data_IF_384644783667
#
_entry.id   IF_384644783667
#
_cell.length_a   1.000
_cell.length_b   1.000
_cell.length_c   1.000
_cell.angle_alpha   90.00
_cell.angle_beta   90.00
_cell.angle_gamma   90.00
#
_symmetry.space_group_name_H-M   'P 1'
#
loop_
_entity.id
_entity.type
_entity.pdbx_description
1 polymer ?
#
# COMPACT_ATOMS: atom_id res chain seq x y z
N UNK A 1 1.73 8.21 -29.38
CA UNK A 1 3.27 8.41 -28.50
C UNK A 1 3.28 7.62 -27.58
N UNK A 2 4.63 7.45 -27.40
CA UNK A 2 5.23 6.13 -26.75
C UNK A 2 5.66 7.41 -25.55
N UNK A 3 4.68 7.30 -24.48
CA UNK A 3 4.68 8.08 -23.51
C UNK A 3 6.49 7.70 -22.59
N UNK A 4 7.42 8.15 -22.74
CA UNK A 4 8.89 7.86 -22.34
C UNK A 4 8.50 7.39 -20.55
N UNK A 5 8.89 6.21 -20.55
CA UNK A 5 8.65 5.63 -19.00
C UNK A 5 9.66 7.10 -18.27
N UNK A 6 8.35 7.47 -17.03
CA UNK A 6 9.69 8.05 -16.24
C UNK A 6 10.69 7.62 -15.84
N UNK A 7 11.32 8.49 -15.40
CA UNK A 7 12.84 8.35 -14.59
C UNK A 7 12.44 7.54 -13.49
N UNK A 8 12.89 6.20 -13.22
CA UNK A 8 12.48 5.57 -12.15
C UNK A 8 14.29 4.99 -11.64
N UNK A 9 14.74 5.84 -10.36
CA UNK A 9 15.95 5.59 -10.16
C UNK A 9 16.00 3.86 -9.04
N UNK A 10 17.06 2.66 -9.90
CA UNK A 10 17.21 1.95 -9.53
C UNK A 10 17.76 1.78 -7.90
N UNK A 11 18.71 2.55 -7.30
CA UNK A 11 18.85 2.58 -5.96
C UNK A 11 17.86 2.82 -4.80
N UNK A 12 16.99 2.81 -5.23
CA UNK A 12 15.44 3.41 -4.77
C UNK A 12 14.07 3.44 -5.19
N UNK A 13 14.36 1.94 -5.70
CA UNK A 13 12.83 1.48 -6.66
C UNK A 13 11.41 1.80 -5.84
N UNK A 14 11.63 1.43 -4.62
CA UNK A 14 10.11 1.33 -4.05
C UNK A 14 9.98 2.90 -3.95
N UNK A 15 10.43 3.76 -3.40
CA UNK A 15 10.36 5.16 -3.55
C UNK A 15 10.04 6.07 -4.88
N UNK A 16 11.03 5.64 -5.79
CA UNK A 16 11.00 5.90 -7.26
C UNK A 16 9.41 6.08 -7.63
N UNK A 17 9.32 4.39 -7.91
CA UNK A 17 7.96 3.76 -8.55
C UNK A 17 6.72 4.71 -8.02
N UNK A 18 6.36 4.75 -6.43
CA UNK A 18 5.59 5.68 -5.98
C UNK A 18 5.57 6.47 -6.04
N UNK A 19 6.90 7.60 -5.62
CA UNK A 19 6.76 8.80 -6.17
C UNK A 19 5.75 9.58 -7.88
N UNK A 20 6.13 8.43 -8.84
CA UNK A 20 5.60 9.02 -9.94
C UNK A 20 4.08 8.31 -9.65
N UNK A 21 3.98 7.31 -8.92
CA UNK A 21 2.26 7.25 -8.71
C UNK A 21 1.66 8.11 -8.56
N UNK A 22 1.54 9.43 -7.58
CA UNK A 22 0.96 10.14 -7.27
C UNK A 22 0.61 11.37 -8.46
N UNK A 23 1.46 11.99 -9.07
CA UNK A 23 1.08 12.70 -10.30
C UNK A 23 0.08 12.12 -11.11
N UNK A 24 0.42 10.25 -11.59
CA UNK A 24 -0.36 9.90 -12.62
C UNK A 24 -1.98 9.52 -12.30
N UNK A 25 -1.60 9.15 -10.50
CA UNK A 25 -3.60 8.86 -9.71
C UNK A 25 -3.95 10.24 -10.07
N UNK A 26 -3.12 10.97 -9.82
CA UNK A 26 -3.94 12.51 -9.89
C UNK A 26 -4.39 13.06 -11.42
N UNK A 27 -3.98 12.79 -12.18
CA UNK A 27 -4.17 13.16 -13.94
C UNK A 27 -5.06 12.08 -13.94
N UNK A 28 -5.50 10.90 -13.36
CA UNK A 28 -6.80 10.08 -13.86
C UNK A 28 -7.94 10.60 -12.84
N UNK A 29 -7.66 11.73 -11.88
CA UNK A 29 -8.86 11.73 -11.17
C UNK A 29 -9.86 12.91 -11.88
N UNK A 30 -10.71 13.31 -11.32
CA UNK A 30 -11.45 14.10 -12.09
C UNK A 30 -11.50 15.47 -11.31
N UNK A 31 -10.33 15.79 -10.19
CA UNK A 31 -10.84 16.89 -9.52
C UNK A 31 -11.91 17.40 -8.62
N UNK A 32 -13.20 16.59 -8.53
CA UNK A 32 -14.26 16.54 -7.65
C UNK A 32 -14.56 15.76 -6.77
N UNK A 33 -13.21 14.23 -6.27
CA UNK A 33 -13.34 13.65 -5.53
C UNK A 33 -12.83 14.13 -4.07
N UNK A 34 -13.78 13.76 -2.95
CA UNK A 34 -13.92 13.90 -2.06
C UNK A 34 -12.03 13.83 -1.38
N UNK A 35 -11.58 13.07 -1.59
CA UNK A 35 -10.18 13.24 -1.32
C UNK A 35 -9.00 13.92 -2.50
N UNK A 36 -7.89 13.85 -1.69
CA UNK A 36 -6.77 13.88 -2.76
C UNK A 36 -5.47 12.84 -2.18
N UNK A 37 -4.64 13.09 -3.39
CA UNK A 37 -3.56 12.28 -3.12
C UNK A 37 -2.16 12.18 -3.18
N UNK A 38 -1.40 11.92 -1.87
CA UNK A 38 0.09 12.37 -1.47
C UNK A 38 0.89 11.18 -1.27
N UNK A 39 2.28 11.20 -1.48
CA UNK A 39 3.33 10.69 -1.28
C UNK A 39 3.96 11.08 -0.25
N UNK A 40 4.58 10.08 0.74
CA UNK A 40 5.08 10.38 1.66
C UNK A 40 4.02 11.08 2.93
N UNK A 41 2.87 10.98 3.23
CA UNK A 41 2.17 11.74 4.00
C UNK A 41 2.64 11.12 5.69
N UNK A 42 2.71 12.03 6.32
CA UNK A 42 2.56 11.85 7.83
C UNK A 42 1.81 11.23 8.59
N UNK A 43 1.13 10.13 9.10
CA UNK A 43 0.25 9.50 9.98
C UNK A 43 0.46 10.57 11.56
N UNK A 44 -0.49 11.29 11.70
CA UNK A 44 0.16 11.97 13.50
C UNK A 44 -0.76 11.37 14.76
N UNK A 45 -1.76 10.61 14.42
CA UNK A 45 -2.62 9.86 15.32
C UNK A 45 -1.89 8.65 16.31
N UNK A 46 -0.92 7.64 15.73
CA UNK A 46 0.00 7.33 16.28
C UNK A 46 1.30 7.66 16.91
N UNK A 47 1.45 8.84 16.49
CA UNK A 47 2.84 9.48 16.80
C UNK A 47 3.41 9.29 18.02
N UNK A 48 4.70 8.56 17.92
CA UNK A 48 5.36 8.41 19.72
C UNK A 48 5.58 10.10 20.28
N UNK A 49 5.18 10.16 21.87
CA UNK A 49 6.04 11.39 22.03
C UNK A 49 7.61 11.92 21.50
N UNK A 50 7.49 13.11 21.86
CA UNK A 50 9.04 13.59 21.00
C UNK A 50 10.17 12.54 21.65
N UNK A 51 11.20 12.47 20.70
CA UNK A 51 11.87 13.03 19.98
C UNK A 51 11.65 12.24 18.54
N UNK A 52 10.37 10.98 18.84
CA UNK A 52 10.02 10.28 17.60
C UNK A 52 9.12 11.27 16.09
N UNK A 53 9.63 10.68 14.94
CA UNK A 53 8.73 11.39 13.73
C UNK A 53 7.56 10.58 13.94
N UNK A 54 6.58 11.25 13.33
CA UNK A 54 5.33 10.15 12.86
C UNK A 54 5.66 9.46 11.73
N UNK A 55 5.08 8.22 11.73
CA UNK A 55 4.87 7.08 10.93
C UNK A 55 4.12 8.05 9.13
N UNK A 56 5.07 7.05 8.44
CA UNK A 56 4.95 8.10 7.06
C UNK A 56 4.48 6.72 6.33
N UNK A 57 3.12 6.98 5.29
CA UNK A 57 2.99 5.85 4.48
C UNK A 57 3.29 6.06 3.07
N UNK A 58 3.94 5.45 2.20
CA UNK A 58 4.27 4.98 1.01
C UNK A 58 3.25 6.02 -0.17
N UNK A 59 1.42 6.30 -0.15
CA UNK A 59 1.04 7.07 -0.44
C UNK A 59 -0.04 7.20 0.53
N UNK A 60 -1.56 7.58 0.49
CA UNK A 60 -2.45 8.08 0.73
C UNK A 60 -3.52 8.62 -0.01
N UNK A 61 -4.63 8.23 0.12
CA UNK A 61 -5.92 8.95 -0.53
C UNK A 61 -6.71 9.84 1.05
N UNK A 62 -6.15 11.31 1.09
CA UNK A 62 -6.53 11.77 1.96
C UNK A 62 -7.99 13.25 1.79
N UNK A 63 -9.26 12.29 3.05
CA UNK A 63 -10.16 13.39 2.93
C UNK A 63 -10.18 14.34 2.95
N UNK A 64 -10.67 15.13 1.97
CA UNK A 64 -10.48 16.90 2.10
C UNK A 64 -11.12 17.44 3.50
N UNK A 65 -12.38 16.98 3.65
CA UNK A 65 -13.26 17.05 5.05
C UNK A 65 -12.72 16.87 6.28
N UNK A 66 -11.54 16.26 6.02
CA UNK A 66 -10.79 16.17 7.50
C UNK A 66 -9.34 14.99 7.40
N UNK A 67 -8.52 15.61 6.89
CA UNK A 67 -6.57 14.99 6.47
C UNK A 67 -6.66 14.25 7.42
N UNK A 68 -7.18 14.23 9.19
CA UNK A 68 -6.66 13.09 9.52
C UNK A 68 -7.26 11.54 8.87
N UNK A 69 -8.09 11.71 8.78
CA UNK A 69 -8.82 10.41 7.41
C UNK A 69 -8.04 10.34 6.36
N UNK A 70 -7.30 9.14 6.43
CA UNK A 70 -6.50 8.51 4.75
C UNK A 70 -6.57 7.41 5.14
N UNK A 71 -6.46 6.87 3.63
CA UNK A 71 -6.68 5.68 3.21
C UNK A 71 -5.17 5.27 2.71
N UNK A 72 -4.59 4.37 3.39
CA UNK A 72 -3.28 4.45 2.92
C UNK A 72 -2.90 3.38 1.77
N UNK A 73 -1.73 3.47 0.87
CA UNK A 73 -1.02 2.36 0.65
C UNK A 73 0.26 2.47 0.95
N UNK A 74 0.50 1.12 1.16
CA UNK A 74 2.05 0.53 1.73
C UNK A 74 2.71 -0.24 0.21
N UNK A 75 4.01 0.44 -0.14
CA UNK A 75 4.49 -0.31 -1.76
C UNK A 75 5.61 -1.31 -0.92
N UNK A 76 5.57 -2.43 -1.62
CA UNK A 76 7.28 -3.29 -1.53
C UNK A 76 7.56 -3.47 -2.91
N UNK A 77 8.30 -3.77 -3.32
CA UNK A 77 9.26 -3.89 -4.42
C UNK A 77 9.54 -5.67 -4.35
N UNK A 78 8.71 -6.47 -4.73
CA UNK A 78 8.97 -8.28 -4.75
C UNK A 78 10.01 -8.69 -5.76
N UNK A 79 11.43 -9.32 -5.71
CA UNK A 79 12.01 -9.48 -6.52
C UNK A 79 11.45 -10.94 -7.57
N UNK A 80 10.37 -11.58 -6.67
CA UNK A 80 10.07 -12.93 -7.08
C UNK A 80 8.51 -12.84 -6.62
N UNK A 81 7.79 -14.03 -6.54
CA UNK A 81 6.60 -14.44 -6.37
C UNK A 81 6.47 -14.70 -5.10
N UNK A 82 7.50 -15.36 -4.22
CA UNK A 82 7.47 -15.21 -3.01
C UNK A 82 8.51 -14.73 -2.06
N UNK A 83 9.09 -13.62 -2.50
CA UNK A 83 9.67 -12.85 -1.60
C UNK A 83 8.59 -11.82 -0.88
N UNK A 84 7.94 -11.95 -0.26
CA UNK A 84 6.50 -11.68 0.21
C UNK A 84 7.20 -10.94 1.57
N UNK A 85 8.37 -11.38 2.26
CA UNK A 85 8.29 -11.32 3.78
C UNK A 85 8.13 -9.87 4.44
N UNK A 86 8.81 -9.13 3.95
CA UNK A 86 8.74 -7.59 4.06
C UNK A 86 7.06 -7.18 4.21
N UNK A 87 6.16 -7.37 2.79
CA UNK A 87 5.11 -7.03 2.53
C UNK A 87 3.98 -7.76 3.76
N UNK A 88 4.27 -8.81 4.07
CA UNK A 88 3.69 -9.42 5.12
C UNK A 88 3.88 -8.81 6.66
N UNK A 89 5.43 -8.26 6.66
CA UNK A 89 5.57 -7.88 7.94
C UNK A 89 4.86 -6.87 8.00
N UNK A 90 4.60 -5.86 6.91
CA UNK A 90 3.99 -4.34 7.35
C UNK A 90 2.35 -4.64 7.22
N UNK A 91 1.88 -5.62 6.65
CA UNK A 91 0.31 -6.28 7.26
C UNK A 91 0.29 -6.29 8.34
N UNK A 92 1.01 -7.01 8.83
CA UNK A 92 0.82 -7.11 10.59
C UNK A 92 1.25 -6.08 11.68
N UNK A 93 2.19 -5.71 11.42
CA UNK A 93 2.95 -4.85 12.26
C UNK A 93 2.05 -3.46 11.86
N UNK A 94 1.92 -2.83 10.89
CA UNK A 94 1.19 -1.44 10.83
C UNK A 94 -0.23 -1.29 10.68
N UNK A 95 -0.47 -2.18 9.49
CA UNK A 95 -2.23 -2.25 9.57
C UNK A 95 -3.13 -3.15 10.71
N UNK A 96 -2.64 -4.46 11.05
CA UNK A 96 -2.81 -4.81 12.49
C UNK A 96 -2.76 -4.14 13.55
N UNK A 97 -1.70 -3.57 13.75
CA UNK A 97 -1.69 -2.78 15.42
C UNK A 97 -2.21 -1.30 14.94
N UNK A 98 -2.87 -1.36 14.43
CA UNK A 98 -3.29 0.01 14.05
C UNK A 98 -2.84 1.43 13.85
N UNK A 99 -0.63 1.03 13.70
CA UNK A 99 -0.16 1.95 13.45
C UNK A 99 -0.49 2.39 12.43
N UNK A 100 -0.57 2.17 11.15
CA UNK A 100 -1.48 2.75 9.72
C UNK A 100 -3.20 2.61 9.93
N UNK A 101 -3.65 3.34 9.26
CA UNK A 101 -5.25 3.38 8.86
C UNK A 101 -5.55 3.85 10.16
N UNK A 102 -5.77 4.89 11.27
CA UNK A 102 -6.37 4.40 12.19
C UNK A 102 -8.07 4.78 12.24
N UNK A 103 -8.39 5.73 11.43
CA UNK A 103 -9.43 6.03 11.13
C UNK A 103 -10.43 5.77 10.27
N UNK A 104 -9.36 4.18 9.46
CA UNK A 104 -9.98 3.92 8.34
C UNK A 104 -10.12 2.40 8.46
N UNK A 105 -11.02 1.80 8.15
CA UNK A 105 -11.80 -0.08 8.28
C UNK A 105 -10.83 -0.54 7.26
N UNK A 106 -10.13 0.16 6.31
CA UNK A 106 -9.39 -0.21 5.29
C UNK A 106 -8.35 0.37 4.72
N UNK A 107 -7.21 -0.24 4.11
CA UNK A 107 -5.95 0.32 3.31
C UNK A 107 -5.71 -0.50 2.48
N UNK A 108 -4.59 -0.57 1.50
CA UNK A 108 -3.54 -1.27 0.57
C UNK A 108 -2.00 -1.81 0.67
N UNK A 109 -2.10 -2.35 0.31
CA UNK A 109 -0.51 -3.13 0.28
C UNK A 109 -0.47 -2.93 -1.30
N UNK A 110 0.64 -2.03 -1.81
CA UNK A 110 0.98 -2.39 -3.40
C UNK A 110 1.84 -3.35 -3.21
N UNK A 111 2.27 -4.00 -4.35
CA UNK A 111 3.50 -4.81 -4.55
C UNK A 111 4.18 -4.23 -5.78
N UNK A 112 4.91 -4.16 -6.31
CA UNK A 112 5.85 -3.84 -7.41
C UNK A 112 6.74 -5.25 -7.74
N UNK A 113 5.95 -6.07 -8.55
CA UNK A 113 7.11 -7.62 -8.79
C UNK A 113 7.63 -7.35 -10.06
N UNK A 114 9.12 -7.75 -9.99
CA UNK A 114 10.09 -7.74 -10.95
C UNK A 114 10.00 -8.26 -11.96
N UNK A 115 10.11 -9.64 -11.56
CA UNK A 115 10.05 -11.19 -12.25
C UNK A 115 9.07 -11.57 -11.79
N UNK A 116 8.44 -12.76 -12.61
CA UNK A 116 7.39 -14.11 -12.55
C UNK A 116 6.21 -13.16 -12.28
N UNK A 117 4.85 -13.81 -12.09
CA UNK A 117 3.69 -13.73 -12.58
C UNK A 117 2.53 -13.00 -11.22
N UNK A 118 1.96 -12.45 -11.18
CA UNK A 118 1.42 -11.76 -9.90
C UNK A 118 -0.08 -12.63 -9.44
N UNK A 119 -0.09 -13.77 -10.49
CA UNK A 119 -0.64 -14.34 -9.34
C UNK A 119 -0.44 -15.21 -8.57
N UNK A 120 1.05 -15.83 -8.43
CA UNK A 120 1.79 -16.56 -7.85
C UNK A 120 2.19 -15.78 -6.60
N UNK A 121 2.54 -14.04 -6.64
CA UNK A 121 2.85 -13.26 -5.76
C UNK A 121 1.55 -13.29 -4.70
N UNK A 122 0.08 -13.09 -5.39
CA UNK A 122 -0.96 -12.96 -4.32
C UNK A 122 -1.15 -14.64 -3.56
N UNK A 123 -0.49 -15.48 -4.32
CA UNK A 123 -1.01 -17.14 -4.09
C UNK A 123 0.26 -17.06 -2.35
N UNK A 124 1.20 -16.51 -2.87
CA UNK A 124 2.49 -16.55 -1.58
C UNK A 124 2.06 -15.75 -0.22
N UNK A 125 1.46 -14.39 -0.78
CA UNK A 125 1.05 -13.47 0.38
C UNK A 125 -0.32 -13.76 0.98
N UNK A 126 -1.18 -15.07 0.20
CA UNK A 126 -2.38 -15.89 1.47
C UNK A 126 -1.73 -16.69 1.61
N UNK A 127 -0.50 -17.43 1.75
CA UNK A 127 -0.08 -18.14 2.10
C UNK A 127 0.71 -18.08 2.81
N UNK A 128 1.27 -16.63 2.94
CA UNK A 128 2.06 -16.18 4.22
C UNK A 128 1.33 -15.63 5.10
N UNK A 129 0.59 -14.91 5.51
CA UNK A 129 -0.70 -14.18 5.85
C UNK A 129 -1.62 -15.40 6.41
N UNK A 130 -1.23 -16.14 6.22
CA UNK A 130 -2.29 -17.26 6.36
C UNK A 130 -3.81 -16.65 6.33
N UNK A 131 -4.36 -16.35 5.54
CA UNK A 131 -5.45 -15.79 4.91
C UNK A 131 -5.98 -16.21 3.78
N UNK A 132 -7.38 -15.99 3.56
CA UNK A 132 -8.08 -16.43 2.06
C UNK A 132 -8.04 -14.69 1.45
N UNK A 133 -7.63 -15.16 0.41
CA UNK A 133 -7.69 -13.81 -0.38
C UNK A 133 -9.04 -13.71 -1.44
N UNK A 134 -9.99 -12.68 -1.50
CA UNK A 134 -11.20 -12.62 -1.63
C UNK A 134 -10.82 -11.91 -3.36
N UNK A 135 -11.85 -12.17 -4.48
CA UNK A 135 -12.02 -11.71 -5.70
C UNK A 135 -12.34 -9.82 -5.19
N UNK A 136 -11.81 -8.81 -5.99
CA UNK A 136 -12.58 -7.53 -6.38
C UNK A 136 -13.56 -7.34 -7.56
N UNK A 137 -14.78 -7.81 -7.18
CA UNK A 137 -15.64 -7.86 -8.67
C UNK A 137 -15.46 -6.75 -9.01
N UNK A 138 -15.44 -5.66 -9.30
CA UNK A 138 -15.72 -4.71 -9.99
C UNK A 138 -14.67 -4.45 -10.93
N UNK A 139 -12.95 -5.42 -10.26
CA UNK A 139 -11.92 -5.33 -11.16
C UNK A 139 -11.26 -7.05 -11.11
N UNK A 140 -12.11 -7.89 -11.78
CA UNK A 140 -11.82 -9.17 -11.73
C UNK A 140 -10.69 -9.65 -12.45
N UNK A 141 -10.54 -8.61 -14.00
CA UNK A 141 -9.67 -8.86 -15.05
C UNK A 141 -8.28 -8.36 -13.97
N UNK A 142 -8.17 -7.91 -13.27
CA UNK A 142 -6.92 -7.43 -12.51
C UNK A 142 -6.39 -7.99 -11.60
N UNK A 143 -4.99 -8.47 -11.46
CA UNK A 143 -4.45 -9.30 -10.04
C UNK A 143 -4.29 -8.24 -8.86
N UNK A 144 -6.15 -8.19 -8.62
CA UNK A 144 -5.96 -7.78 -7.00
C UNK A 144 -6.78 -8.15 -6.64
N UNK A 145 -6.53 -8.63 -4.93
CA UNK A 145 -7.15 -9.20 -4.30
C UNK A 145 -7.57 -8.14 -2.68
N UNK A 146 -8.44 -8.81 -1.95
CA UNK A 146 -8.42 -8.10 -0.57
C UNK A 146 -8.70 -9.51 0.50
N UNK A 147 -8.04 -9.16 1.46
CA UNK A 147 -8.46 -9.84 2.49
C UNK A 147 -8.40 -9.15 3.98
N UNK A 148 -9.74 -9.73 4.94
CA UNK A 148 -10.24 -9.39 5.89
C UNK A 148 -9.77 -9.74 7.29
N UNK A 149 -9.24 -8.96 7.68
CA UNK A 149 -8.70 -9.15 9.08
C UNK A 149 -9.24 -8.77 10.53
N UNK A 150 -8.78 -8.97 11.78
CA UNK A 150 -8.75 -8.47 12.89
C UNK A 150 -7.61 -7.89 13.57
N UNK A 151 -8.20 -6.63 13.89
CA UNK A 151 -6.90 -5.58 14.37
C UNK A 151 -7.02 -5.86 16.11
N UNK A 152 -5.30 -5.89 16.52
CA UNK A 152 -5.22 -5.47 17.38
C UNK A 152 -5.15 -3.52 17.99
N UNK A 153 -6.45 -3.84 18.06
CA UNK A 153 -7.11 -2.07 18.76
C UNK A 153 -6.42 -1.60 20.04
N UNK A 154 -5.61 -0.49 20.24
CA UNK A 154 -5.01 -0.21 21.53
C UNK A 154 -5.99 0.15 22.35
N UNK A 155 -5.97 0.32 23.87
CA UNK A 155 -6.75 0.50 24.92
C UNK A 155 -7.51 1.91 24.82
N UNK A 156 -8.67 2.19 24.83
CA UNK A 156 -9.27 3.57 24.86
C UNK A 156 -9.43 4.08 23.55
N UNK A 157 -8.48 3.82 22.55
CA UNK A 157 -8.83 4.02 20.93
C UNK A 157 -10.17 3.12 20.72
N UNK A 158 -10.67 4.19 19.94
CA UNK A 158 -12.03 3.99 18.93
C UNK A 158 -12.05 3.41 17.81
N UNK A 159 -10.46 3.12 17.27
CA UNK A 159 -10.63 2.56 15.56
C UNK A 159 -11.01 1.32 15.56
N UNK A 160 -11.53 0.96 13.93
CA UNK A 160 -12.52 0.30 13.60
C UNK A 160 -11.67 -1.21 13.99
N UNK A 161 -11.95 -2.15 14.39
CA UNK A 161 -11.76 -3.69 14.50
C UNK A 161 -11.22 -4.58 13.57
N UNK A 162 -12.62 -4.88 12.56
CA UNK A 162 -12.68 -4.66 10.86
C UNK A 162 -11.79 -4.29 10.33
N UNK A 163 -10.75 -5.09 9.33
CA UNK A 163 -10.20 -3.97 8.34
C UNK A 163 -9.95 -5.12 7.29
N UNK A 164 -10.12 -4.66 6.25
CA UNK A 164 -9.85 -5.41 4.78
C UNK A 164 -9.16 -4.05 4.23
N UNK A 165 -7.95 -5.42 3.76
CA UNK A 165 -6.59 -5.21 3.02
C UNK A 165 -6.44 -5.50 1.90
N UNK A 166 -6.08 -4.37 1.20
CA UNK A 166 -6.40 -4.78 -0.71
C UNK A 166 -5.21 -5.35 -0.77
N UNK A 167 -4.74 -5.71 -1.89
CA UNK A 167 -3.70 -6.72 -2.20
C UNK A 167 -3.93 -5.99 -3.76
N UNK A 168 -2.66 -5.33 -4.53
CA UNK A 168 -2.74 -5.11 -5.74
C UNK A 168 -1.11 -5.40 -6.14
N UNK A 169 -1.31 -5.98 -6.86
CA UNK A 169 0.19 -6.29 -7.68
C UNK A 169 0.58 -6.26 -9.29
N UNK A 170 1.49 -4.80 -9.25
CA UNK A 170 2.19 -4.49 -10.29
C UNK A 170 3.29 -5.18 -10.87
N UNK A 171 2.96 -5.84 -12.07
CA UNK A 171 4.18 -6.01 -12.82
C UNK A 171 5.10 -5.34 -13.50
N UNK A 172 6.43 -5.31 -13.23
CA UNK A 172 7.17 -4.36 -13.69
C UNK A 172 8.40 -5.09 -14.41
N UNK A 173 8.08 -5.79 -15.67
CA UNK A 173 9.32 -6.23 -15.79
C UNK A 173 10.17 -5.66 -16.84
N UNK A 174 11.60 -6.45 -16.46
CA UNK A 174 12.66 -5.87 -17.11
C UNK A 174 13.33 -4.67 -16.33
N UNK A 175 12.28 -3.96 -14.99
CA UNK A 175 13.09 -3.51 -14.18
C UNK A 175 14.04 -3.64 -13.14
N UNK A 176 14.78 -3.24 -13.01
CA UNK A 176 16.02 -3.55 -11.90
C UNK A 176 16.80 -2.88 -11.24
N UNK A 177 17.28 -3.44 -9.97
CA UNK A 177 17.74 -2.76 -9.09
C UNK A 177 19.12 -2.59 -9.65
N UNK A 178 19.56 -1.42 -9.53
CA UNK A 178 20.89 -0.62 -9.54
C UNK A 178 21.97 -1.33 -8.55
N UNK A 179 22.62 -2.07 -8.96
CA UNK A 179 23.73 -2.77 -8.18
C UNK A 179 24.36 -2.02 -7.28
N UNK A 180 24.36 -2.01 -6.13
CA UNK A 180 25.45 -0.94 -5.25
C UNK A 180 26.78 -0.91 -5.35
#
# INVERSE_FOLDING_TARGET
MHESMPFIDGGDLERSITQVLEPRISAAMTGFEPFYVQHGPFERETRRPAPAQPPEYDLAFILRADERIMWPLEAKVLETPGAVAAYAHDVENEFLKCRYAPFSSSGAMLAYLISGEATDALASIATKLGCELHDVVEHSARPNRYSKHTRNVPPGKHYPSAFDCYHLVLEYPGLARSRA
#
